data_IF_477362063349
#
_entry.id   IF_477362063349
#
_cell.length_a   1.000
_cell.length_b   1.000
_cell.length_c   1.000
_cell.angle_alpha   90.00
_cell.angle_beta   90.00
_cell.angle_gamma   90.00
#
_symmetry.space_group_name_H-M   'P 1'
#
loop_
_entity.id
_entity.type
_entity.pdbx_description
1 polymer ?
#
# COMPACT_ATOMS: atom_id res chain seq x y z
N UNK A 1 8.93 -19.24 2.73
CA UNK A 1 9.07 -17.60 3.42
C UNK A 1 9.53 -17.00 2.47
N UNK A 2 8.81 -16.18 1.69
CA UNK A 2 9.22 -14.96 1.05
C UNK A 2 10.46 -14.38 1.36
N UNK A 3 11.32 -14.50 0.46
CA UNK A 3 12.91 -13.92 0.86
C UNK A 3 12.81 -12.24 0.51
N UNK A 4 12.23 -11.22 1.15
CA UNK A 4 11.92 -9.90 0.66
C UNK A 4 12.97 -9.13 0.52
N UNK A 5 13.47 -8.74 -0.63
CA UNK A 5 14.76 -8.08 -0.95
C UNK A 5 14.20 -6.51 -1.63
N UNK A 6 14.65 -5.78 -1.00
CA UNK A 6 14.46 -3.99 -1.64
C UNK A 6 15.91 -3.58 -1.71
N UNK A 7 15.86 -2.84 -2.71
CA UNK A 7 17.52 -1.65 -3.29
C UNK A 7 17.30 -0.78 -2.66
N UNK A 8 19.00 -0.75 -2.22
CA UNK A 8 18.85 0.89 -1.69
C UNK A 8 19.97 1.36 -2.73
N UNK A 9 19.60 2.36 -3.74
CA UNK A 9 20.56 3.29 -4.71
C UNK A 9 21.26 3.94 -3.37
N UNK A 10 22.34 4.29 -3.91
CA UNK A 10 23.65 5.02 -2.98
C UNK A 10 24.07 5.95 -3.67
N UNK A 11 24.22 7.39 -3.08
CA UNK A 11 24.17 8.48 -3.71
C UNK A 11 26.03 8.59 -4.99
N UNK A 12 26.50 7.43 -4.83
CA UNK A 12 27.72 6.96 -5.74
C UNK A 12 26.85 5.61 -6.99
N UNK A 13 25.61 5.81 -6.87
CA UNK A 13 25.21 4.77 -7.86
C UNK A 13 25.58 3.26 -7.38
N UNK A 14 25.80 2.91 -6.69
CA UNK A 14 25.66 1.20 -5.81
C UNK A 14 24.50 1.08 -5.73
N UNK A 15 24.14 -0.44 -5.67
CA UNK A 15 22.58 -0.52 -5.22
C UNK A 15 23.09 -1.74 -4.84
N UNK A 16 22.49 -1.60 -3.27
CA UNK A 16 22.56 -2.32 -2.18
C UNK A 16 21.22 -3.07 -1.75
N UNK A 17 21.19 -4.74 -2.54
CA UNK A 17 20.29 -5.78 -2.09
C UNK A 17 20.33 -5.87 -0.41
N UNK A 18 19.02 -5.02 -0.14
CA UNK A 18 18.93 -5.12 1.23
C UNK A 18 17.56 -6.23 1.77
N UNK A 19 18.09 -7.30 2.20
CA UNK A 19 17.58 -8.90 3.13
C UNK A 19 17.06 -8.49 4.17
N UNK A 20 17.92 -7.88 5.29
CA UNK A 20 17.55 -7.63 6.59
C UNK A 20 18.56 -6.66 7.57
N UNK A 21 18.81 -6.44 8.90
CA UNK A 21 19.21 -5.29 9.37
C UNK A 21 20.31 -6.23 10.19
N UNK A 22 20.65 -7.17 10.24
CA UNK A 22 21.81 -8.04 11.11
C UNK A 22 22.90 -7.74 10.52
N UNK A 23 23.86 -7.50 11.08
CA UNK A 23 25.61 -7.50 10.77
C UNK A 23 25.74 -8.27 9.32
N UNK A 24 25.58 -9.71 9.90
CA UNK A 24 25.61 -10.24 8.70
C UNK A 24 25.00 -10.40 7.17
N UNK A 25 23.58 -10.04 7.43
CA UNK A 25 23.07 -9.33 6.33
C UNK A 25 23.69 -7.91 5.68
N UNK A 26 23.60 -7.18 6.54
CA UNK A 26 24.38 -6.17 5.56
C UNK A 26 26.00 -6.43 5.20
N UNK A 27 26.32 -7.17 5.81
CA UNK A 27 27.68 -7.91 5.09
C UNK A 27 27.28 -8.02 3.69
N UNK A 28 26.26 -9.16 3.71
CA UNK A 28 25.96 -9.81 2.85
C UNK A 28 25.22 -9.28 1.63
N UNK A 29 24.54 -7.96 1.65
CA UNK A 29 24.33 -6.81 1.21
C UNK A 29 25.11 -5.91 0.46
N UNK A 30 26.58 -5.98 1.49
CA UNK A 30 27.53 -5.12 0.87
C UNK A 30 28.49 -5.69 -0.31
N UNK A 31 28.84 -7.35 -0.09
CA UNK A 31 28.93 -8.29 -0.67
C UNK A 31 28.50 -8.48 -2.08
N UNK A 32 27.31 -8.22 -2.07
CA UNK A 32 26.38 -8.74 -3.50
C UNK A 32 26.02 -7.51 -3.79
N UNK A 33 26.50 -6.13 -3.15
CA UNK A 33 25.86 -5.10 -4.37
C UNK A 33 26.65 -5.23 -5.85
N UNK A 34 25.23 -4.31 -6.44
CA UNK A 34 25.42 -3.93 -7.92
C UNK A 34 26.42 -2.59 -7.99
N UNK A 35 27.70 -2.67 -8.40
CA UNK A 35 28.78 -1.45 -8.47
C UNK A 35 28.60 -0.71 -9.77
N UNK A 36 28.39 0.61 -9.77
CA UNK A 36 29.05 1.31 -10.27
C UNK A 36 30.50 1.75 -10.83
N UNK A 37 30.51 2.20 -11.82
CA UNK A 37 32.24 1.91 -12.67
C UNK A 37 32.96 2.83 -11.52
N UNK A 38 32.73 3.34 -10.19
CA UNK A 38 33.46 4.09 -9.30
C UNK A 38 33.93 2.41 -8.50
N UNK A 39 35.34 2.63 -8.16
CA UNK A 39 35.88 1.49 -7.17
C UNK A 39 35.78 2.16 -5.90
N UNK A 40 34.53 1.60 -4.85
CA UNK A 40 34.35 1.51 -3.19
C UNK A 40 35.07 0.05 -2.67
N UNK A 41 35.76 0.17 -1.65
CA UNK A 41 36.25 -0.48 -0.64
C UNK A 41 34.98 -1.06 -0.21
N UNK A 42 35.10 -2.45 0.34
CA UNK A 42 33.76 -2.98 1.27
C UNK A 42 33.65 -2.40 2.30
N UNK A 43 34.32 -2.02 3.30
CA UNK A 43 34.10 -1.50 4.24
C UNK A 43 33.35 -0.34 4.09
N UNK A 44 34.01 0.99 2.83
CA UNK A 44 33.07 1.85 2.93
C UNK A 44 32.04 1.84 2.24
N UNK A 45 31.54 0.94 2.08
CA UNK A 45 30.01 0.78 1.00
C UNK A 45 29.78 0.34 2.74
N UNK A 46 30.00 -0.73 3.93
CA UNK A 46 29.09 -0.95 4.54
C UNK A 46 28.81 0.01 5.56
N UNK A 47 30.51 1.28 5.89
CA UNK A 47 29.72 2.60 6.80
C UNK A 47 28.73 3.70 5.72
N UNK A 48 28.81 2.97 4.18
CA UNK A 48 27.45 3.69 3.76
C UNK A 48 26.18 3.50 3.80
N UNK A 49 26.13 1.88 3.67
CA UNK A 49 24.89 1.47 3.93
C UNK A 49 24.49 1.61 5.54
N UNK A 50 24.99 1.85 6.87
CA UNK A 50 24.99 2.28 8.09
C UNK A 50 24.26 3.97 8.19
N UNK A 51 25.07 4.45 7.39
CA UNK A 51 24.76 5.50 7.10
C UNK A 51 23.28 6.44 6.34
N UNK A 52 23.10 5.31 5.50
CA UNK A 52 22.02 5.70 4.35
C UNK A 52 20.30 4.97 5.65
N UNK A 53 21.15 4.11 6.62
CA UNK A 53 19.81 3.62 7.60
C UNK A 53 19.48 4.71 8.63
N UNK A 54 20.37 5.83 8.40
CA UNK A 54 19.91 6.86 9.96
C UNK A 54 21.19 6.84 10.91
N UNK A 55 22.21 6.04 11.21
CA UNK A 55 23.61 6.28 11.55
C UNK A 55 24.32 7.18 11.66
N UNK A 56 24.68 7.77 12.88
CA UNK A 56 26.00 8.64 12.27
C UNK A 56 27.78 7.50 12.58
N UNK A 57 27.54 6.31 13.05
CA UNK A 57 28.35 5.75 13.35
C UNK A 57 28.51 4.89 11.77
N UNK A 58 30.07 4.53 12.27
CA UNK A 58 30.81 3.01 11.38
C UNK A 58 30.06 1.95 11.15
N UNK A 59 30.06 0.86 10.64
CA UNK A 59 29.66 -0.53 10.68
C UNK A 59 30.12 -1.22 12.11
N UNK A 60 31.43 -0.89 12.75
CA UNK A 60 31.89 -1.53 13.74
C UNK A 60 30.83 -1.21 14.66
N UNK A 61 30.78 0.42 15.41
CA UNK A 61 29.77 0.55 16.08
C UNK A 61 28.15 0.21 15.81
N UNK A 62 28.05 0.16 14.51
CA UNK A 62 26.37 -0.59 13.92
C UNK A 62 26.09 -1.83 14.66
N UNK A 63 27.14 -2.39 14.95
CA UNK A 63 26.91 -4.21 15.18
C UNK A 63 26.60 -3.78 17.10
N UNK A 64 26.65 -2.99 17.80
CA UNK A 64 26.29 -2.59 19.40
C UNK A 64 25.33 -1.91 19.42
N UNK A 65 25.01 -1.13 18.20
CA UNK A 65 23.87 -0.57 18.00
C UNK A 65 22.51 -1.49 17.81
N UNK A 66 23.02 -2.29 16.77
CA UNK A 66 21.78 -3.53 16.27
C UNK A 66 21.94 -4.73 17.58
N UNK A 67 22.69 -5.28 17.99
CA UNK A 67 22.40 -5.31 19.89
C UNK A 67 21.39 -4.68 21.00
N UNK A 68 21.59 -3.52 20.69
CA UNK A 68 21.77 -2.70 22.26
C UNK A 68 20.07 -1.78 21.92
N UNK A 69 19.78 -1.55 20.58
CA UNK A 69 19.28 -1.02 20.66
C UNK A 69 17.72 -1.54 19.62
N UNK A 70 18.22 -1.59 18.11
CA UNK A 70 17.56 -2.35 16.98
C UNK A 70 17.18 -3.46 17.13
N UNK A 71 17.54 -4.53 18.02
CA UNK A 71 17.25 -5.93 18.12
C UNK A 71 16.37 -5.78 19.42
N UNK A 72 16.32 -5.49 20.46
CA UNK A 72 15.29 -4.88 21.63
C UNK A 72 13.95 -4.14 20.93
N UNK A 73 14.62 -3.03 20.55
CA UNK A 73 13.12 -2.46 19.71
C UNK A 73 12.12 -3.24 19.04
N UNK A 74 12.83 -4.08 17.93
CA UNK A 74 11.80 -5.37 17.20
C UNK A 74 11.20 -6.10 18.05
N UNK A 75 11.56 -6.69 19.52
CA UNK A 75 11.13 -7.34 20.23
C UNK A 75 10.18 -7.05 21.14
N UNK A 76 10.30 -5.63 21.48
CA UNK A 76 9.27 -4.97 21.96
C UNK A 76 8.33 -4.66 21.19
N UNK A 77 8.07 -4.70 19.81
CA UNK A 77 7.37 -4.26 19.21
C UNK A 77 6.56 -5.57 18.48
N UNK A 78 6.92 -6.83 18.54
CA UNK A 78 6.70 -8.09 18.46
C UNK A 78 7.04 -7.88 16.89
N UNK A 79 8.28 -7.58 16.24
CA UNK A 79 8.75 -7.51 15.30
C UNK A 79 9.30 -8.83 14.75
N UNK A 80 9.13 -10.03 14.31
CA UNK A 80 9.55 -11.77 14.65
C UNK A 80 10.02 -11.68 12.97
N UNK A 81 9.55 -11.88 12.25
CA UNK A 81 9.24 -12.04 10.98
C UNK A 81 9.81 -11.14 9.69
N UNK A 82 10.28 -11.78 9.08
CA UNK A 82 10.41 -10.52 7.87
C UNK A 82 9.15 -11.25 7.01
N UNK A 83 8.47 -10.22 6.38
CA UNK A 83 7.16 -10.40 4.96
C UNK A 83 7.35 -9.56 4.47
N UNK A 84 6.36 -9.71 3.08
CA UNK A 84 6.07 -8.66 1.87
C UNK A 84 4.87 -8.10 2.57
N UNK A 85 4.69 -6.80 3.26
CA UNK A 85 3.91 -6.58 3.61
C UNK A 85 2.93 -5.55 2.45
N UNK A 86 3.64 -5.21 1.24
CA UNK A 86 2.77 -4.62 0.52
C UNK A 86 2.03 -4.89 -1.11
N UNK A 87 2.23 -6.13 -0.47
CA UNK A 87 1.46 -7.09 -1.51
C UNK A 87 0.65 -8.16 -0.39
N UNK A 88 -1.05 -7.35 -1.65
CA UNK A 88 -1.76 -8.91 -1.60
C UNK A 88 -1.69 -10.16 -0.94
N UNK A 89 -2.13 -10.62 -0.02
CA UNK A 89 -1.81 -12.13 0.17
C UNK A 89 -2.92 -12.70 -0.50
N UNK A 90 -3.02 -12.81 -1.61
CA UNK A 90 -3.70 -13.81 -2.89
C UNK A 90 -3.42 -14.36 -3.65
N UNK A 91 -4.72 -15.38 -4.32
CA UNK A 91 -4.05 -15.96 -5.06
C UNK A 91 -3.51 -15.29 -6.52
N UNK A 92 -2.39 -16.16 -7.28
CA UNK A 92 -1.93 -15.35 -8.41
C UNK A 92 -3.32 -14.34 -9.44
N UNK A 93 -4.09 -15.38 -10.13
CA UNK A 93 -5.42 -15.35 -10.37
C UNK A 93 -6.64 -14.19 -10.20
N UNK A 94 -6.67 -13.56 -9.46
CA UNK A 94 -7.59 -12.41 -8.17
C UNK A 94 -7.49 -11.43 -9.49
N UNK A 95 -8.80 -11.14 -10.19
CA UNK A 95 -8.52 -9.74 -10.57
C UNK A 95 -7.57 -8.41 -9.98
N UNK A 96 -7.99 -8.94 -8.55
CA UNK A 96 -7.54 -7.98 -7.58
C UNK A 96 -5.76 -7.80 -7.43
N UNK A 97 -4.91 -9.06 -7.79
CA UNK A 97 -3.83 -8.44 -7.88
C UNK A 97 -2.87 -7.50 -8.41
N UNK A 98 -3.62 -6.28 -9.01
CA UNK A 98 -3.03 -5.27 -9.48
C UNK A 98 -3.36 -4.08 -8.21
N UNK A 99 -3.96 -4.02 -7.12
CA UNK A 99 -4.12 -3.39 -5.58
C UNK A 99 -2.95 -4.29 -4.78
N UNK A 100 -2.07 -3.14 -5.18
CA UNK A 100 -0.32 -3.13 -4.26
C UNK A 100 0.15 -1.71 -4.61
N UNK A 101 0.56 -1.38 -3.17
CA UNK A 101 1.78 -0.19 -3.28
C UNK A 101 3.11 -0.82 -3.38
N UNK A 102 3.69 0.17 -4.52
CA UNK A 102 5.42 0.06 -4.41
C UNK A 102 5.92 0.25 -3.36
N UNK A 103 6.72 -0.42 -2.58
CA UNK A 103 8.02 0.71 -1.84
C UNK A 103 8.10 1.78 -2.34
N UNK A 104 8.27 1.61 -3.43
CA UNK A 104 8.55 3.94 -3.76
C UNK A 104 7.73 4.35 -3.25
N UNK A 105 6.07 3.96 -3.42
CA UNK A 105 5.29 5.22 -3.00
C UNK A 105 5.24 5.37 -1.74
N UNK A 106 5.55 4.06 -0.94
CA UNK A 106 5.61 4.13 0.71
C UNK A 106 6.70 5.15 1.28
N UNK A 107 8.11 4.85 0.72
CA UNK A 107 9.28 6.08 1.09
C UNK A 107 8.75 7.25 0.30
N UNK A 108 8.19 7.50 -0.48
CA UNK A 108 7.75 8.85 -0.70
C UNK A 108 6.96 9.25 0.25
N UNK A 109 5.78 8.83 0.46
CA UNK A 109 5.07 8.64 1.76
C UNK A 109 5.60 9.68 3.29
N UNK A 110 6.56 8.32 3.39
CA UNK A 110 7.10 8.32 4.75
C UNK A 110 8.04 9.38 5.05
N UNK A 111 9.05 9.56 3.47
CA UNK A 111 10.25 10.22 4.05
C UNK A 111 10.00 11.71 3.22
N UNK A 112 9.46 11.66 1.91
CA UNK A 112 9.64 12.89 1.05
C UNK A 112 8.48 13.63 0.89
N UNK A 113 7.09 13.55 1.24
CA UNK A 113 5.72 14.58 1.35
C UNK A 113 5.86 15.34 2.14
N UNK A 114 7.11 15.76 3.39
CA UNK A 114 6.50 16.45 4.38
C UNK A 114 5.21 16.86 5.10
N UNK A 115 4.42 15.61 4.79
CA UNK A 115 3.22 15.39 5.63
C UNK A 115 3.79 14.73 6.99
N UNK A 116 2.89 14.31 7.74
CA UNK A 116 3.29 14.23 9.33
C UNK A 116 3.13 12.44 8.86
N UNK A 117 3.87 11.57 9.49
CA UNK A 117 3.99 10.20 9.51
C UNK A 117 2.59 9.64 10.13
N UNK A 118 2.19 8.57 9.00
CA UNK A 118 1.10 7.66 9.28
C UNK A 118 0.92 6.89 10.39
N UNK A 119 -0.29 6.13 10.96
CA UNK A 119 -0.04 5.49 12.01
C UNK A 119 -0.04 4.01 11.55
N UNK A 120 -0.79 3.88 10.85
CA UNK A 120 -1.04 2.77 9.90
C UNK A 120 -1.06 3.26 8.15
N UNK A 121 -0.84 1.82 6.95
CA UNK A 121 -0.98 2.23 5.83
C UNK A 121 -1.99 0.83 5.36
N UNK A 122 -2.84 1.27 4.68
CA UNK A 122 -3.82 0.02 4.45
C UNK A 122 -3.32 -0.23 2.75
N UNK A 123 -2.09 -1.24 2.84
CA UNK A 123 -1.81 -2.29 1.21
C UNK A 123 -2.10 -3.16 1.26
N UNK A 124 -3.57 -3.56 2.03
CA UNK A 124 -4.08 -4.85 1.59
C UNK A 124 -3.81 -6.26 1.72
N UNK A 125 -2.41 -6.25 2.67
CA UNK A 125 -1.84 -7.52 2.93
C UNK A 125 -3.03 -7.99 3.59
N UNK A 126 -3.17 -9.06 3.44
CA UNK A 126 -4.03 -10.13 4.82
C UNK A 126 -5.59 -9.69 4.33
N UNK A 127 -6.04 -8.60 3.78
CA UNK A 127 -7.17 -8.40 3.31
C UNK A 127 -8.04 -9.98 2.31
N UNK A 128 -8.96 -9.83 2.56
CA UNK A 128 -9.83 -10.93 1.75
C UNK A 128 -10.45 -10.65 1.03
N UNK A 129 -9.82 -9.73 -0.40
CA UNK A 129 -9.79 -9.49 -1.58
C UNK A 129 -11.09 -10.52 -2.38
N UNK A 130 -10.78 -11.99 -1.98
CA UNK A 130 -11.50 -12.78 -2.43
C UNK A 130 -13.09 -12.90 -2.13
N UNK A 131 -13.14 -12.80 -0.62
CA UNK A 131 -14.86 -12.74 -0.34
C UNK A 131 -15.29 -11.33 -0.68
N UNK A 132 -14.68 -10.57 -0.49
CA UNK A 132 -15.03 -9.24 -1.23
C UNK A 132 -15.80 -8.74 -3.13
N UNK A 133 -14.55 -9.24 -3.29
CA UNK A 133 -13.92 -8.70 -4.65
C UNK A 133 -14.24 -9.31 -6.02
N UNK A 134 -13.81 -11.34 -5.48
CA UNK A 134 -13.82 -11.90 -6.54
C UNK A 134 -15.05 -12.33 -7.23
N UNK A 135 -14.67 -12.15 -8.72
CA UNK A 135 -15.42 -12.03 -9.48
C UNK A 135 -16.78 -10.84 -9.90
N UNK A 136 -16.69 -9.94 -8.73
CA UNK A 136 -17.43 -8.83 -8.66
C UNK A 136 -18.07 -7.88 -9.56
N UNK A 137 -17.02 -7.76 -10.71
CA UNK A 137 -17.46 -7.00 -11.51
C UNK A 137 -17.96 -7.74 -13.30
N UNK A 138 -17.70 -8.86 -12.87
CA UNK A 138 -18.89 -10.01 -13.88
C UNK A 138 -20.06 -9.92 -13.55
N UNK A 139 -20.09 -10.46 -12.31
CA UNK A 139 -21.04 -10.56 -11.07
C UNK A 139 -22.13 -9.55 -11.46
N UNK A 140 -21.64 -7.76 -11.32
CA UNK A 140 -22.35 -7.01 -11.29
C UNK A 140 -22.80 -6.65 -12.79
N UNK A 141 -22.04 -6.69 -13.54
CA UNK A 141 -22.01 -6.63 -15.34
C UNK A 141 -23.31 -7.66 -15.34
N UNK A 142 -23.42 -8.75 -15.09
CA UNK A 142 -24.33 -9.96 -15.80
C UNK A 142 -25.85 -9.22 -15.07
N UNK A 143 -25.36 -9.10 -14.18
CA UNK A 143 -26.86 -8.54 -13.35
C UNK A 143 -27.42 -7.43 -13.38
N UNK A 144 -26.77 -6.50 -13.91
CA UNK A 144 -27.00 -5.02 -14.52
C UNK A 144 -27.67 -5.65 -16.29
N UNK A 145 -26.87 -5.83 -17.21
CA UNK A 145 -27.56 -6.46 -18.13
C UNK A 145 -28.67 -7.09 -18.04
N UNK A 146 -28.82 -8.44 -17.63
CA UNK A 146 -30.38 -8.53 -17.00
C UNK A 146 -31.68 -8.43 -16.60
N UNK A 147 -31.39 -7.16 -15.20
CA UNK A 147 -32.77 -6.50 -14.99
C UNK A 147 -32.35 -5.08 -15.82
N UNK A 148 -31.78 -4.49 -16.39
CA UNK A 148 -31.84 -3.10 -16.53
C UNK A 148 -30.88 -3.06 -18.06
N UNK A 149 -30.63 -4.05 -19.22
CA UNK A 149 -30.54 -4.17 -20.45
C UNK A 149 -28.39 -3.30 -20.25
N UNK A 150 -28.10 -3.30 -19.28
CA UNK A 150 -26.91 -1.90 -19.65
C UNK A 150 -26.44 -2.25 -18.29
N UNK A 151 -24.77 -1.58 -18.22
CA UNK A 151 -24.26 -1.35 -17.12
C UNK A 151 -24.54 0.58 -17.00
N UNK A 152 -24.90 1.17 -15.40
CA UNK A 152 -24.95 2.39 -15.60
C UNK A 152 -23.67 3.15 -15.66
N UNK A 153 -23.44 4.39 -16.49
CA UNK A 153 -22.63 5.16 -16.45
C UNK A 153 -22.22 5.64 -14.31
N UNK A 154 -21.00 5.97 -14.52
CA UNK A 154 -21.10 7.13 -13.31
C UNK A 154 -21.77 8.53 -13.89
N UNK A 155 -22.71 8.67 -12.56
CA UNK A 155 -23.73 10.23 -12.64
C UNK A 155 -25.06 9.81 -13.13
N UNK A 156 -24.98 8.93 -13.27
CA UNK A 156 -26.36 8.02 -13.78
C UNK A 156 -27.59 8.12 -12.49
N UNK A 157 -28.88 8.81 -12.66
CA UNK A 157 -29.01 8.46 -11.47
C UNK A 157 -29.64 6.99 -10.78
N UNK A 158 -29.45 6.00 -12.35
CA UNK A 158 -29.50 4.58 -11.41
C UNK A 158 -28.07 4.24 -10.43
N UNK A 159 -26.58 4.89 -10.43
CA UNK A 159 -25.54 5.02 -9.96
C UNK A 159 -25.84 5.38 -8.81
N UNK A 160 -26.58 6.74 -8.42
CA UNK A 160 -26.80 6.88 -7.66
C UNK A 160 -27.76 6.09 -6.44
N UNK A 161 -28.67 5.62 -7.07
CA UNK A 161 -29.59 4.77 -6.74
C UNK A 161 -28.85 3.24 -5.78
N UNK A 162 -27.88 2.93 -6.88
CA UNK A 162 -27.05 1.45 -6.12
C UNK A 162 -26.30 2.30 -5.02
N UNK A 163 -25.80 3.10 -4.76
CA UNK A 163 -24.69 3.75 -3.85
C UNK A 163 -25.74 3.92 -2.91
N UNK A 164 -26.91 4.40 -2.84
CA UNK A 164 -27.73 4.64 -1.95
C UNK A 164 -27.99 3.38 -1.05
N UNK A 165 -28.39 2.26 -1.93
CA UNK A 165 -28.70 1.10 -1.54
C UNK A 165 -27.31 0.35 -0.62
N UNK A 166 -26.49 0.60 -1.20
CA UNK A 166 -25.18 0.25 -0.62
C UNK A 166 -24.55 1.09 0.41
N UNK A 167 -25.02 2.18 0.75
CA UNK A 167 -25.63 2.36 1.98
C UNK A 167 -26.06 2.27 3.30
N UNK A 168 -27.14 1.02 2.84
CA UNK A 168 -28.38 0.80 3.53
C UNK A 168 -27.92 -0.43 4.45
N UNK A 169 -26.58 -0.64 4.24
CA UNK A 169 -26.06 -1.96 5.21
C UNK A 169 -26.02 -3.13 4.69
N UNK A 170 -25.49 -4.01 4.75
CA UNK A 170 -24.67 -5.16 4.83
C UNK A 170 -25.76 -6.25 4.37
N UNK A 171 -26.72 -5.98 4.64
CA UNK A 171 -27.86 -7.47 4.17
C UNK A 171 -28.48 -7.54 3.16
N UNK A 172 -28.52 -6.30 2.01
CA UNK A 172 -28.94 -6.84 0.87
C UNK A 172 -28.16 -7.30 -0.13
N UNK A 173 -28.15 -8.35 -0.73
CA UNK A 173 -28.29 -9.29 -1.56
C UNK A 173 -28.39 -8.57 -2.83
N UNK A 174 -27.77 -8.32 -3.35
CA UNK A 174 -27.32 -8.54 -5.05
C UNK A 174 -28.20 -8.76 -6.09
N UNK A 175 -29.27 -8.39 -6.57
CA UNK A 175 -30.22 -9.12 -7.29
C UNK A 175 -30.39 -10.84 -6.75
N UNK A 176 -29.85 -11.84 -8.03
CA UNK A 176 -29.70 -13.01 -7.24
C UNK A 176 -28.67 -13.22 -6.59
N UNK A 177 -27.53 -12.83 -6.51
CA UNK A 177 -26.04 -13.24 -6.00
C UNK A 177 -26.09 -13.09 -4.12
N UNK A 178 -25.82 -14.33 -3.64
CA UNK A 178 -25.57 -13.87 -2.05
C UNK A 178 -24.38 -12.71 -1.62
N UNK A 179 -24.08 -12.11 -2.89
CA UNK A 179 -22.72 -10.98 -2.36
C UNK A 179 -24.01 -9.68 -1.60
N UNK A 180 -23.21 -9.24 -0.89
CA UNK A 180 -23.90 -7.77 -0.38
C UNK A 180 -23.47 -6.96 -1.50
N UNK A 181 -24.09 -6.30 -1.61
CA UNK A 181 -25.04 -4.73 -2.29
C UNK A 181 -23.52 -3.88 -2.62
N UNK A 182 -23.14 -3.70 -1.42
CA UNK A 182 -21.72 -2.85 -0.88
C UNK A 182 -20.77 -3.90 -1.99
N UNK A 183 -20.22 -4.82 -1.46
CA UNK A 183 -19.23 -5.44 -2.55
C UNK A 183 -19.27 -5.17 -3.89
N UNK A 184 -20.46 -5.35 -4.25
CA UNK A 184 -21.12 -5.44 -5.69
C UNK A 184 -20.97 -4.34 -6.34
N UNK A 185 -21.30 -3.24 -5.85
CA UNK A 185 -21.32 -1.78 -6.30
C UNK A 185 -19.89 -1.44 -6.30
N UNK A 186 -19.15 -1.52 -5.09
CA UNK A 186 -17.29 -1.47 -5.03
C UNK A 186 -16.92 -2.61 -6.33
N UNK A 187 -17.24 -3.19 -6.65
CA UNK A 187 -16.43 -4.02 -7.49
C UNK A 187 -17.07 -3.84 -8.90
N UNK A 188 -18.08 -3.57 -8.93
CA UNK A 188 -18.51 -3.18 -10.43
C UNK A 188 -17.79 -2.18 -11.22
N UNK A 189 -17.28 -0.89 -9.98
CA UNK A 189 -16.67 0.09 -10.59
C UNK A 189 -15.77 -0.08 -10.22
N UNK A 190 -14.72 -1.51 -9.85
CA UNK A 190 -13.14 -1.58 -9.63
C UNK A 190 -12.40 -0.82 -10.36
N UNK A 191 -12.58 -0.15 -12.10
CA UNK A 191 -11.47 0.08 -12.49
C UNK A 191 -11.67 1.68 -12.18
N UNK A 192 -12.85 1.94 -11.95
CA UNK A 192 -12.96 3.46 -12.18
C UNK A 192 -12.92 4.33 -10.55
N UNK A 193 -12.76 3.39 -9.68
CA UNK A 193 -12.67 3.97 -8.61
C UNK A 193 -10.98 3.27 -7.62
N UNK A 194 -11.75 1.96 -7.33
CA UNK A 194 -10.76 1.63 -6.25
C UNK A 194 -9.45 1.29 -7.36
N UNK A 195 -9.00 0.69 -8.50
CA UNK A 195 -7.47 0.53 -9.03
C UNK A 195 -6.86 2.11 -9.12
N UNK A 196 -7.77 2.69 -9.33
CA UNK A 196 -6.66 4.51 -9.62
C UNK A 196 -6.75 4.95 -7.85
N UNK A 197 -7.45 4.71 -7.05
CA UNK A 197 -6.84 5.27 -5.87
C UNK A 197 -6.30 4.61 -5.03
N UNK A 198 -5.86 3.46 -5.50
CA UNK A 198 -5.07 2.56 -4.84
C UNK A 198 -3.48 2.62 -4.58
N UNK A 199 -3.24 4.27 -3.98
CA UNK A 199 -1.98 5.12 -3.83
C UNK A 199 -2.21 5.69 -2.58
N UNK A 200 -0.70 6.21 -2.46
CA UNK A 200 -0.74 7.36 -1.07
C UNK A 200 -0.68 8.83 -1.68
N UNK A 201 -1.03 9.34 -2.23
CA UNK A 201 -1.32 10.31 -3.06
C UNK A 201 -2.92 11.11 -2.65
N UNK A 202 -2.78 11.91 -1.56
CA UNK A 202 -3.67 12.58 -0.76
C UNK A 202 -4.07 11.75 0.21
N UNK A 203 -3.58 10.64 0.68
CA UNK A 203 -3.96 10.03 2.11
C UNK A 203 -4.93 9.03 2.03
N UNK A 204 -5.74 8.37 1.15
CA UNK A 204 -6.82 7.84 0.75
C UNK A 204 -6.35 6.32 1.97
N UNK A 205 -4.79 6.14 1.94
CA UNK A 205 -4.84 4.89 2.20
C UNK A 205 -3.97 4.91 3.45
N UNK A 206 -4.20 6.04 3.76
CA UNK A 206 -3.16 6.32 5.75
C UNK A 206 -4.67 6.16 6.84
N UNK A 207 -4.14 6.20 7.94
CA UNK A 207 -4.57 6.61 9.44
C UNK A 207 -3.87 7.05 9.90
N UNK A 208 -4.31 8.78 10.57
CA UNK A 208 -5.52 9.57 10.41
C UNK A 208 -5.58 9.70 8.55
N UNK A 209 -6.65 9.54 8.34
CA UNK A 209 -6.52 10.90 6.58
C UNK A 209 -6.32 11.75 6.96
N UNK A 210 -5.84 12.75 5.62
CA UNK A 210 -5.90 14.15 5.55
C UNK A 210 -7.10 14.22 5.93
N UNK A 211 -7.65 15.68 6.09
CA UNK A 211 -8.85 16.63 6.15
C UNK A 211 -9.52 16.47 4.71
N UNK A 212 -8.49 16.70 3.34
CA UNK A 212 -8.90 15.77 2.15
C UNK A 212 -8.80 14.96 1.92
N UNK A 213 -9.11 13.82 2.30
CA UNK A 213 -7.77 12.43 1.94
C UNK A 213 -9.56 11.44 1.03
N UNK A 214 -10.85 11.94 1.72
CA UNK A 214 -11.89 11.03 0.86
C UNK A 214 -11.80 11.15 -0.47
N UNK A 215 -10.71 11.68 -1.04
CA UNK A 215 -10.26 12.39 -2.61
C UNK A 215 -9.43 11.47 -3.56
N UNK A 216 -10.04 10.55 -4.45
CA UNK A 216 -9.27 10.17 -5.45
C UNK A 216 -8.96 11.07 -6.12
N UNK A 217 -7.33 11.48 -6.54
CA UNK A 217 -7.32 12.87 -7.52
C UNK A 217 -6.93 12.28 -8.81
N UNK A 218 -8.18 11.98 -9.49
CA UNK A 218 -8.02 11.90 -10.74
C UNK A 218 -7.49 13.13 -11.56
N UNK A 219 -6.93 13.02 -12.49
CA UNK A 219 -6.56 13.65 -13.60
C UNK A 219 -7.62 14.41 -15.03
N UNK A 220 -7.82 15.39 -14.76
CA UNK A 220 -8.77 16.14 -15.91
C UNK A 220 -8.14 16.81 -17.06
N UNK A 221 -8.33 16.15 -18.27
CA UNK A 221 -7.77 16.97 -19.39
C UNK A 221 -8.20 18.04 -19.50
N UNK A 222 -7.80 19.41 -20.28
CA UNK A 222 -8.22 20.67 -20.43
C UNK A 222 -9.53 20.95 -21.04
N UNK A 223 -9.62 19.87 -21.91
CA UNK A 223 -10.58 19.70 -23.15
C UNK A 223 -11.61 18.65 -22.70
N UNK A 224 -11.63 18.21 -21.31
CA UNK A 224 -13.08 17.38 -20.67
C UNK A 224 -13.73 18.77 -20.09
N UNK A 225 -15.04 18.37 -20.49
CA UNK A 225 -16.55 19.14 -19.73
C UNK A 225 -16.35 19.20 -18.40
N UNK A 226 -16.05 20.85 -17.98
CA UNK A 226 -16.36 20.71 -16.33
C UNK A 226 -17.30 20.20 -15.59
N UNK A 227 -18.76 20.17 -16.26
CA UNK A 227 -19.63 20.03 -15.59
C UNK A 227 -20.12 18.12 -15.72
N UNK A 228 -19.59 17.62 -16.75
CA UNK A 228 -19.43 16.16 -16.52
C UNK A 228 -18.27 15.84 -15.93
N UNK A 229 -17.33 16.50 -15.68
CA UNK A 229 -15.72 15.88 -14.85
C UNK A 229 -16.64 15.99 -13.29
N UNK A 230 -16.97 17.33 -12.94
CA UNK A 230 -18.14 17.06 -11.54
C UNK A 230 -18.72 16.24 -11.36
N UNK A 231 -19.88 15.82 -11.87
CA UNK A 231 -20.19 14.97 -11.33
C UNK A 231 -20.08 13.69 -11.57
N UNK A 232 -18.87 12.93 -12.57
CA UNK A 232 -18.45 12.14 -12.40
C UNK A 232 -17.21 11.75 -11.09
N UNK A 233 -16.50 13.34 -10.81
CA UNK A 233 -15.71 13.28 -9.51
C UNK A 233 -16.37 13.08 -8.60
N UNK A 234 -17.73 13.54 -8.53
CA UNK A 234 -18.76 13.42 -7.38
C UNK A 234 -19.25 12.11 -7.41
N UNK A 235 -19.51 11.34 -8.46
CA UNK A 235 -19.88 9.80 -8.21
C UNK A 235 -18.32 8.83 -7.40
N UNK A 236 -17.52 9.34 -7.94
CA UNK A 236 -15.92 8.18 -7.79
C UNK A 236 -15.86 8.92 -6.21
N UNK A 237 -15.85 9.91 -5.83
CA UNK A 237 -15.75 10.08 -4.30
C UNK A 237 -17.02 9.03 -3.84
N UNK A 238 -18.22 9.23 -4.13
CA UNK A 238 -19.35 8.72 -3.05
C UNK A 238 -19.13 7.09 -3.44
N UNK A 239 -18.07 6.40 -4.56
CA UNK A 239 -17.46 5.20 -4.39
C UNK A 239 -16.28 4.91 -3.20
N UNK A 240 -15.55 5.93 -3.31
CA UNK A 240 -14.72 6.24 -2.44
C UNK A 240 -14.60 6.00 -0.97
N UNK A 241 -15.56 6.61 -0.54
CA UNK A 241 -16.36 6.74 0.65
C UNK A 241 -16.38 4.97 0.88
N UNK A 242 -17.56 4.73 0.44
CA UNK A 242 -17.74 2.76 0.69
C UNK A 242 -16.64 2.18 0.38
N UNK A 243 -15.99 1.90 -0.13
CA UNK A 243 -14.76 1.40 -0.15
C UNK A 243 -13.61 1.71 1.33
N UNK A 244 -13.56 3.47 1.36
CA UNK A 244 -12.95 3.50 2.49
C UNK A 244 -13.58 2.95 3.97
N UNK A 245 -14.85 3.17 4.00
CA UNK A 245 -15.71 2.93 5.10
C UNK A 245 -15.46 1.49 5.31
N UNK A 246 -15.22 0.44 4.31
CA UNK A 246 -15.26 -0.84 4.57
C UNK A 246 -13.77 -1.36 4.77
N UNK A 247 -12.83 -0.60 4.25
CA UNK A 247 -11.46 -0.72 4.82
C UNK A 247 -10.85 -0.18 6.27
N UNK A 248 -12.04 0.51 6.68
CA UNK A 248 -11.94 0.70 8.46
C UNK A 248 -12.73 0.28 8.91
N UNK A 249 -13.71 -0.61 8.51
CA UNK A 249 -14.39 -1.59 9.48
C UNK A 249 -13.85 -3.09 9.84
N UNK A 250 -12.17 -2.80 8.86
CA UNK A 250 -11.72 -4.14 9.05
C UNK A 250 -10.44 -3.94 10.03
N UNK A 251 -9.42 -4.65 10.65
CA UNK A 251 -8.12 -4.64 10.88
C UNK A 251 -7.25 -4.78 10.15
N UNK A 252 -7.78 -5.78 8.81
CA UNK A 252 -7.15 -6.91 7.72
C UNK A 252 -6.89 -6.15 6.60
N UNK A 253 -5.87 -5.83 6.18
CA UNK A 253 -5.33 -4.99 5.22
C UNK A 253 -4.43 -3.61 5.56
N UNK A 254 -4.70 -3.58 6.94
CA UNK A 254 -3.64 -2.45 7.66
C UNK A 254 -2.34 -2.69 8.13
N UNK A 255 -1.49 -1.84 8.00
CA UNK A 255 -0.16 -2.34 8.48
C UNK A 255 0.15 -0.95 9.24
N UNK A 256 1.20 -1.45 10.75
CA UNK A 256 1.24 -0.33 11.40
C UNK A 256 2.39 0.17 11.03
N UNK A 257 2.99 1.43 11.68
CA UNK A 257 3.76 2.73 10.44
C UNK A 257 4.76 2.76 12.39
N UNK A 258 6.06 2.28 12.31
CA UNK A 258 6.82 2.37 13.59
C UNK A 258 8.33 3.11 13.29
N UNK A 259 8.27 4.23 13.62
CA UNK A 259 9.62 4.92 12.90
C UNK A 259 10.78 4.51 14.48
N UNK A 260 11.52 4.16 14.34
CA UNK A 260 12.86 3.62 14.42
C UNK A 260 13.97 5.00 15.00
N UNK A 261 14.01 5.46 13.92
CA UNK A 261 15.12 6.72 13.61
C UNK A 261 14.21 7.89 12.23
N UNK A 262 14.55 9.10 11.81
CA UNK A 262 14.64 9.55 11.21
C UNK A 262 14.57 9.10 9.38
N UNK A 263 15.73 7.90 9.49
CA UNK A 263 15.59 7.28 8.39
C UNK A 263 15.05 5.45 8.20
N UNK A 264 14.75 5.12 9.29
CA UNK A 264 14.68 3.55 9.39
C UNK A 264 12.96 3.91 10.13
N UNK A 265 11.84 3.40 9.12
CA UNK A 265 10.97 2.90 9.50
C UNK A 265 10.18 0.98 9.40
N UNK A 266 9.90 0.95 10.67
CA UNK A 266 9.05 -0.62 10.64
C UNK A 266 7.88 -0.69 10.13
N UNK A 267 7.28 -1.37 9.49
CA UNK A 267 6.03 -1.51 9.10
C UNK A 267 5.65 -3.01 9.33
N UNK A 268 4.71 -2.53 10.33
CA UNK A 268 4.17 -4.32 11.16
C UNK A 268 2.85 -4.70 10.75
N UNK A 269 2.99 -6.30 10.29
CA UNK A 269 1.63 -6.88 10.00
C UNK A 269 1.33 -8.03 11.01
N UNK A 270 0.42 -8.39 11.19
CA UNK A 270 -0.45 -9.29 11.93
C UNK A 270 0.62 -10.47 12.38
N UNK A 271 0.48 -11.42 12.79
CA UNK A 271 1.25 -12.64 13.70
C UNK A 271 2.66 -11.93 13.88
N UNK A 272 3.08 -10.93 13.96
CA UNK A 272 4.49 -10.40 14.26
C UNK A 272 5.05 -10.66 12.75
N UNK A 273 4.90 -10.25 11.54
CA UNK A 273 5.47 -10.00 10.32
C UNK A 273 5.69 -8.73 10.45
N UNK A 274 6.72 -8.00 9.98
CA UNK A 274 7.29 -7.55 9.58
C UNK A 274 7.87 -6.89 8.22
N UNK A 275 7.98 -5.69 7.79
CA UNK A 275 8.83 -5.36 7.00
C UNK A 275 9.61 -3.83 7.29
N UNK A 276 10.50 -3.76 6.89
CA UNK A 276 11.55 -2.30 6.94
C UNK A 276 11.70 -1.52 5.53
N UNK A 277 11.40 0.04 6.11
CA UNK A 277 11.68 1.00 4.93
C UNK A 277 12.42 2.49 5.52
N UNK A 278 13.36 2.33 4.43
CA UNK A 278 14.69 3.79 4.41
C UNK A 278 14.02 4.62 3.26
N UNK A 279 14.25 5.72 3.47
CA UNK A 279 14.68 6.53 2.37
C UNK A 279 15.36 5.99 0.80
N UNK A 280 14.23 6.27 -0.43
CA UNK A 280 14.86 6.20 -1.67
C UNK A 280 15.12 4.20 -1.95
N UNK A 281 14.27 3.33 -1.17
CA UNK A 281 13.96 1.89 -1.30
C UNK A 281 13.24 1.59 -2.76
N UNK A 282 14.10 0.92 -3.28
CA UNK A 282 13.51 0.49 -4.96
C UNK A 282 12.86 -1.26 -4.24
N UNK A 283 11.82 -1.64 -5.66
CA UNK A 283 12.07 -3.10 -5.65
C UNK A 283 12.58 -3.27 -6.52
N UNK A 284 12.73 -4.64 -6.51
CA UNK A 284 12.97 -5.43 -7.37
C UNK A 284 12.63 -5.03 -9.10
#
# INVERSE_FOLDING_TARGET
MSNVVRYLPTKKFHILPLRGLSPEELKNSAKNCLRDREKIKHNSLLNLVVKELGFKGGFSEYREIYSDSIKPFMEHNGLHFRADLLHPAGKPADAMVPLKLTVEQVCGRLFQSGSPLPKKLFTGHNFDYHAHYDDGKWTFNRTMYRQFGGIPSIGSTRFYELIGKAKQGPDSNFGDSSRRTRDMVVSGFYFECIYPSFNLLGDFLVEPASDNSSLPKLYCPQSYDPDCFAEEYQGTVKLADLFREEIESSERGWVEVIPFNDRLVFLKGADGKYDFVVPGLRSA
#
